data_IF_698399146222
#
_entry.id   IF_698399146222
#
_cell.length_a   1.000
_cell.length_b   1.000
_cell.length_c   1.000
_cell.angle_alpha   90.00
_cell.angle_beta   90.00
_cell.angle_gamma   90.00
#
_symmetry.space_group_name_H-M   'P 1'
#
loop_
_entity.id
_entity.type
_entity.pdbx_description
1 polymer ?
#
# COMPACT_ATOMS: atom_id res chain seq x y z
N UNK A 1 17.14 23.47 4.17
CA UNK A 1 16.74 22.02 4.95
C UNK A 1 16.35 21.65 3.24
N UNK A 2 17.47 20.35 2.81
CA UNK A 2 16.79 19.98 1.60
C UNK A 2 15.95 18.63 1.72
N UNK A 3 14.60 18.66 0.99
CA UNK A 3 13.81 17.46 1.50
C UNK A 3 14.34 16.65 0.70
N UNK A 4 14.73 15.41 1.76
CA UNK A 4 14.55 13.92 1.24
C UNK A 4 13.56 13.42 0.28
N UNK A 5 14.39 12.81 -0.90
CA UNK A 5 13.14 12.73 -1.54
C UNK A 5 12.40 11.39 -1.77
N UNK A 6 10.97 11.41 -1.72
CA UNK A 6 10.02 10.78 -1.17
C UNK A 6 8.67 10.94 -1.54
N UNK A 7 8.46 9.47 -2.08
CA UNK A 7 6.92 9.77 -2.88
C UNK A 7 6.29 8.49 -2.61
N UNK A 8 4.61 9.05 -2.37
CA UNK A 8 3.78 7.68 -1.80
C UNK A 8 2.70 7.08 -3.35
N UNK A 9 1.87 6.49 -3.82
CA UNK A 9 1.09 6.25 -4.72
C UNK A 9 0.33 5.29 -3.42
N UNK A 10 -1.12 5.42 -3.86
CA UNK A 10 -2.36 4.57 -3.70
C UNK A 10 -2.39 3.57 -4.77
N UNK A 11 -3.04 2.72 -4.52
CA UNK A 11 -3.71 1.75 -5.56
C UNK A 11 -5.24 0.97 -4.76
N UNK A 12 -5.89 0.86 -5.75
CA UNK A 12 -7.17 0.08 -5.50
C UNK A 12 -7.11 -1.51 -6.25
N UNK A 13 -7.18 -2.13 -5.25
CA UNK A 13 -7.47 -3.59 -5.56
C UNK A 13 -8.28 -4.16 -6.54
N UNK A 14 -8.69 -4.07 -7.68
CA UNK A 14 -9.80 -4.54 -8.29
C UNK A 14 -9.49 -5.92 -9.03
N UNK A 15 -10.84 -6.47 -9.54
CA UNK A 15 -10.68 -7.78 -10.23
C UNK A 15 -11.20 -9.13 -9.25
N UNK A 16 -10.81 -8.62 -7.70
CA UNK A 16 -11.37 -10.10 -6.85
C UNK A 16 -13.10 -9.87 -6.91
N UNK A 17 -12.89 -11.43 -6.38
CA UNK A 17 -14.87 -10.90 -6.17
C UNK A 17 -14.95 -10.70 -4.51
N UNK A 18 -15.75 -9.34 -4.92
CA UNK A 18 -16.42 -9.02 -3.44
C UNK A 18 -16.50 -10.14 -1.86
N UNK A 19 -17.28 -11.46 -2.38
CA UNK A 19 -17.63 -11.76 -1.35
C UNK A 19 -16.55 -13.19 -0.47
N UNK A 20 -15.33 -12.84 -1.54
CA UNK A 20 -13.96 -13.49 -1.46
C UNK A 20 -13.25 -12.70 -0.58
N UNK A 21 -12.90 -11.29 -0.96
CA UNK A 21 -11.59 -10.52 -0.80
C UNK A 21 -12.63 -9.38 -0.31
N UNK A 22 -13.41 -8.73 -0.65
CA UNK A 22 -13.79 -7.18 -0.25
C UNK A 22 -13.44 -6.34 -1.10
N UNK A 23 -13.49 -4.95 0.20
CA UNK A 23 -13.01 -3.76 -0.94
C UNK A 23 -11.68 -3.64 -0.10
N UNK A 24 -10.52 -3.61 -0.97
CA UNK A 24 -9.21 -3.44 -0.88
C UNK A 24 -8.26 -2.41 -1.37
N UNK A 25 -7.13 -1.88 -0.88
CA UNK A 25 -6.20 -1.00 -1.01
C UNK A 25 -5.07 -1.65 -0.69
N UNK A 26 -3.78 -0.72 -1.68
CA UNK A 26 -2.35 -1.12 -1.41
C UNK A 26 -2.28 0.69 -1.20
N UNK A 27 -0.72 0.74 -0.55
CA UNK A 27 -0.27 2.00 -0.40
C UNK A 27 1.40 1.43 -0.22
N UNK A 28 1.55 2.35 -1.38
CA UNK A 28 3.56 1.84 -1.84
C UNK A 28 3.73 3.74 -1.53
N UNK A 29 4.84 3.24 -0.71
CA UNK A 29 6.02 4.89 -0.14
C UNK A 29 7.56 4.14 -0.74
N UNK A 30 8.11 5.12 -1.29
CA UNK A 30 9.67 5.18 -1.30
C UNK A 30 9.78 6.59 -0.81
N UNK A 31 11.22 6.53 -0.17
CA UNK A 31 12.15 7.53 0.46
C UNK A 31 13.85 7.19 0.84
N UNK A 32 14.63 8.08 0.18
CA UNK A 32 15.86 8.28 0.46
C UNK A 32 16.02 7.78 2.62
N UNK A 33 16.65 6.89 2.83
CA UNK A 33 17.04 7.15 3.95
C UNK A 33 18.43 7.51 4.40
N UNK A 34 19.31 6.91 3.62
CA UNK A 34 20.58 7.71 3.40
C UNK A 34 20.99 7.41 1.95
N UNK A 35 22.15 8.24 1.63
CA UNK A 35 22.32 8.91 0.38
C UNK A 35 22.99 7.88 -0.57
N UNK A 36 22.96 6.53 -0.12
CA UNK A 36 23.44 5.40 -0.78
C UNK A 36 22.32 4.20 -0.12
N UNK A 37 21.08 4.69 0.31
CA UNK A 37 19.97 3.63 0.81
C UNK A 37 18.82 4.27 0.36
N UNK A 38 17.60 3.59 -0.35
CA UNK A 38 16.63 3.82 -0.69
C UNK A 38 15.83 2.74 0.19
N UNK A 39 14.67 3.01 0.85
CA UNK A 39 13.79 2.34 1.45
C UNK A 39 12.39 2.36 0.56
N UNK A 40 11.51 1.02 0.13
CA UNK A 40 10.27 1.04 -0.51
C UNK A 40 9.68 0.26 1.23
N UNK A 41 8.42 0.98 1.09
CA UNK A 41 7.66 0.10 2.31
C UNK A 41 5.69 0.29 1.42
N UNK A 42 5.25 -0.74 1.60
CA UNK A 42 4.04 -1.28 1.09
C UNK A 42 3.02 -1.82 2.32
N UNK A 43 1.68 -1.66 2.08
CA UNK A 43 0.51 -1.32 2.99
C UNK A 43 -0.85 -1.96 2.46
N UNK A 44 -1.00 -3.30 2.78
CA UNK A 44 -1.67 -3.59 1.94
C UNK A 44 -3.03 -3.91 2.52
N UNK A 45 -4.16 -3.37 2.87
CA UNK A 45 -5.59 -2.80 3.32
C UNK A 45 -6.53 -4.11 2.94
N UNK A 46 -7.15 -5.13 3.70
CA UNK A 46 -8.45 -5.81 3.41
C UNK A 46 -9.76 -5.81 4.13
N UNK A 47 -10.18 -5.92 3.14
CA UNK A 47 -11.81 -5.86 4.28
C UNK A 47 -12.19 -7.33 4.63
N UNK A 48 -12.53 -8.64 3.92
CA UNK A 48 -12.60 -9.39 4.13
C UNK A 48 -10.95 -11.14 4.14
N UNK A 49 -11.18 -11.81 4.93
CA UNK A 49 -12.50 -12.37 5.60
C UNK A 49 -12.52 -11.13 7.20
N UNK A 50 -11.56 -10.77 7.17
CA UNK A 50 -11.46 -9.66 8.70
C UNK A 50 -10.75 -8.67 8.39
N UNK A 51 -10.65 -7.51 8.31
CA UNK A 51 -9.88 -6.19 8.77
C UNK A 51 -8.86 -6.62 8.64
N UNK A 52 -7.89 -6.37 7.98
CA UNK A 52 -6.26 -6.38 8.04
C UNK A 52 -5.55 -5.92 7.50
N UNK A 53 -3.94 -5.65 8.15
CA UNK A 53 -3.06 -4.98 7.82
C UNK A 53 -1.80 -5.42 7.35
N UNK A 54 -1.55 -5.69 6.00
CA UNK A 54 -0.90 -6.45 5.66
C UNK A 54 0.51 -5.89 5.12
N UNK A 55 1.95 -5.61 6.02
CA UNK A 55 2.62 -4.49 5.28
C UNK A 55 4.10 -5.07 5.18
N UNK A 56 5.55 -4.70 4.51
CA UNK A 56 6.67 -5.02 4.97
C UNK A 56 7.35 -3.69 4.19
N UNK A 57 8.65 -3.77 4.33
CA UNK A 57 9.38 -2.70 3.83
C UNK A 57 10.86 -3.91 2.55
N UNK A 58 10.99 -3.24 2.04
CA UNK A 58 12.73 -3.08 1.41
C UNK A 58 13.60 -2.06 0.98
N UNK A 59 15.22 -2.74 1.93
CA UNK A 59 15.71 -1.74 1.67
C UNK A 59 16.47 -2.15 -0.03
N UNK A 60 16.84 -0.71 -0.41
CA UNK A 60 17.84 -1.15 -1.74
C UNK A 60 18.77 -0.12 -1.95
N UNK A 61 19.82 -0.78 -1.95
CA UNK A 61 21.26 0.12 -1.98
C UNK A 61 21.64 0.52 -3.22
N UNK A 62 22.03 1.97 -3.09
CA UNK A 62 21.98 2.50 -4.42
C UNK A 62 23.52 2.72 -4.91
N UNK A 63 23.65 1.67 -6.20
CA UNK A 63 25.02 1.45 -7.10
C UNK A 63 25.47 2.09 -8.13
N UNK A 64 26.36 2.58 -8.32
CA UNK A 64 26.72 3.35 -9.93
C UNK A 64 26.10 1.81 -10.68
N UNK A 65 25.34 2.16 -11.68
CA UNK A 65 25.67 0.73 -12.55
C UNK A 65 25.90 1.79 -13.66
N UNK A 66 26.02 0.54 -14.85
CA UNK A 66 26.41 0.86 -16.28
C UNK A 66 25.03 1.37 -17.25
N UNK A 67 24.99 2.44 -18.03
CA UNK A 67 23.72 3.18 -18.54
C UNK A 67 22.51 2.41 -19.20
N UNK A 68 23.09 1.34 -19.30
CA UNK A 68 22.14 -0.03 -20.15
C UNK A 68 21.49 -0.26 -19.20
N UNK A 69 21.77 -0.41 -17.69
CA UNK A 69 20.81 -1.24 -16.34
C UNK A 69 19.96 -0.31 -16.17
N UNK A 70 20.20 1.48 -16.41
CA UNK A 70 19.40 2.20 -15.88
C UNK A 70 19.50 2.99 -14.64
N UNK A 71 18.63 3.53 -13.57
CA UNK A 71 19.11 3.99 -12.50
C UNK A 71 18.45 3.78 -11.51
N UNK A 72 19.03 3.58 -10.45
CA UNK A 72 18.13 3.11 -8.76
C UNK A 72 18.18 4.43 -8.25
N UNK A 73 16.64 5.04 -8.45
CA UNK A 73 16.24 6.19 -7.88
C UNK A 73 14.83 5.98 -7.46
N UNK A 74 14.06 6.99 -6.58
CA UNK A 74 12.71 6.87 -6.08
C UNK A 74 11.74 5.97 -7.06
N UNK A 75 11.88 6.29 -8.32
CA UNK A 75 11.14 6.24 -9.33
C UNK A 75 10.88 4.18 -9.48
N UNK A 76 12.54 3.92 -9.44
CA UNK A 76 12.65 2.54 -9.82
C UNK A 76 12.22 1.84 -8.07
N UNK A 77 12.71 2.64 -6.87
CA UNK A 77 11.99 1.80 -5.14
C UNK A 77 10.85 1.84 -5.32
N UNK A 78 9.97 2.59 -6.01
CA UNK A 78 8.41 2.45 -5.92
C UNK A 78 7.65 1.58 -6.93
N UNK A 79 8.69 1.52 -7.72
CA UNK A 79 8.40 -0.11 -9.21
C UNK A 79 8.57 -1.34 -8.15
N UNK A 80 9.61 -1.27 -7.66
CA UNK A 80 9.67 -2.73 -7.02
C UNK A 80 8.98 -2.99 -5.88
N UNK A 81 8.43 -2.04 -4.65
CA UNK A 81 7.43 -2.10 -4.00
C UNK A 81 6.36 -2.34 -3.90
N UNK A 82 5.50 -1.65 -5.07
CA UNK A 82 4.81 -2.44 -5.98
C UNK A 82 4.73 -3.54 -6.44
N UNK A 83 5.91 -4.09 -7.00
CA UNK A 83 6.13 -5.63 -7.37
C UNK A 83 5.89 -6.69 -6.10
N UNK A 84 6.57 -5.93 -5.27
CA UNK A 84 6.37 -6.62 -3.59
C UNK A 84 5.37 -6.87 -3.02
N UNK A 85 4.41 -5.82 -3.30
CA UNK A 85 2.92 -5.59 -3.08
C UNK A 85 2.59 -6.73 -3.80
N UNK A 86 2.19 -6.63 -5.45
CA UNK A 86 1.91 -7.98 -6.18
C UNK A 86 1.91 -9.17 -5.65
N UNK A 87 3.00 -9.61 -5.33
CA UNK A 87 3.75 -10.87 -4.97
C UNK A 87 3.02 -11.10 -3.36
N UNK A 88 2.92 -10.19 -2.56
CA UNK A 88 2.28 -10.52 -1.25
C UNK A 88 0.66 -10.80 -1.41
N UNK A 89 -0.15 -10.25 -2.41
CA UNK A 89 -1.59 -10.39 -3.05
C UNK A 89 -1.83 -11.77 -3.20
N UNK A 90 -0.72 -12.34 -4.01
CA UNK A 90 -0.43 -13.48 -4.76
C UNK A 90 -0.48 -14.28 -3.38
N UNK A 91 0.45 -14.09 -2.38
CA UNK A 91 0.40 -15.18 -1.17
C UNK A 91 -0.73 -14.66 -0.49
N UNK A 92 -1.07 -13.98 -0.19
CA UNK A 92 -2.48 -13.76 0.61
C UNK A 92 -3.68 -14.39 -0.20
N UNK A 93 -4.26 -14.18 -1.59
CA UNK A 93 -4.44 -15.37 -1.97
C UNK A 93 -4.79 -16.69 -2.17
N UNK A 94 -3.55 -17.41 -2.11
CA UNK A 94 -3.36 -18.70 -1.77
C UNK A 94 -3.11 -18.62 -0.48
N UNK A 95 -3.03 -18.11 0.58
CA UNK A 95 -3.50 -18.45 2.02
C UNK A 95 -5.22 -18.27 1.90
N UNK A 96 -6.12 -17.53 1.22
CA UNK A 96 -7.32 -17.50 1.18
C UNK A 96 -7.70 -18.75 0.51
N UNK A 97 -7.73 -19.33 -0.60
CA UNK A 97 -7.53 -20.15 -1.08
C UNK A 97 -7.49 -22.00 -0.20
N UNK A 98 -6.93 -21.81 0.65
CA UNK A 98 -6.44 -22.84 1.45
C UNK A 98 -7.92 -23.11 2.48
N UNK A 99 -7.51 -21.43 2.84
CA UNK A 99 -8.67 -20.81 4.27
C UNK A 99 -10.37 -21.50 3.44
N UNK A 100 -10.67 -20.95 2.54
CA UNK A 100 -11.95 -21.39 1.77
C UNK A 100 -11.83 -23.12 1.46
N UNK A 101 -10.97 -23.34 1.43
CA UNK A 101 -10.82 -24.98 0.70
C UNK A 101 -11.27 -25.43 -0.94
N UNK A 102 -10.82 -23.69 -1.42
CA UNK A 102 -11.00 -23.43 -2.68
C UNK A 102 -9.51 -23.60 -3.56
N UNK A 103 -8.84 -24.20 -4.31
CA UNK A 103 -7.73 -24.34 -5.21
C UNK A 103 -7.72 -22.55 -6.42
N UNK A 104 -9.05 -22.79 -6.48
CA UNK A 104 -9.17 -21.75 -7.70
C UNK A 104 -9.22 -20.21 -7.18
N UNK A 105 -9.46 -20.26 -6.15
CA UNK A 105 -9.27 -18.88 -4.96
C UNK A 105 -7.54 -18.14 -5.56
N UNK A 106 -6.73 -19.04 -5.50
CA UNK A 106 -5.06 -18.79 -5.46
C UNK A 106 -4.93 -18.04 -6.95
N UNK A 107 -5.86 -18.36 -7.95
CA UNK A 107 -5.63 -18.09 -8.82
C UNK A 107 -5.79 -16.72 -9.90
N UNK A 108 -6.73 -16.26 -9.09
CA UNK A 108 -7.71 -14.87 -9.30
C UNK A 108 -7.13 -13.72 -10.06
N UNK A 109 -7.45 -13.48 -10.87
CA UNK A 109 -7.23 -12.24 -11.63
C UNK A 109 -7.48 -11.34 -11.05
N UNK A 110 -6.24 -10.01 -10.74
CA UNK A 110 -6.69 -8.48 -9.92
C UNK A 110 -5.50 -7.68 -10.51
N UNK A 111 -5.66 -6.49 -10.43
CA UNK A 111 -5.14 -5.05 -11.49
C UNK A 111 -5.08 -4.49 -9.73
N UNK A 112 -3.72 -3.95 -9.63
CA UNK A 112 -3.39 -2.99 -8.68
C UNK A 112 -3.93 -1.41 -9.37
N UNK A 113 -4.63 -1.10 -9.39
CA UNK A 113 -5.01 0.17 -10.07
C UNK A 113 -4.69 1.82 -9.68
N UNK A 114 -3.51 2.44 -10.14
CA UNK A 114 -3.22 4.08 -9.74
C UNK A 114 -4.52 4.48 -9.10
N UNK A 115 -4.76 5.16 -8.24
CA UNK A 115 -6.08 6.00 -7.72
C UNK A 115 -5.25 7.51 -7.17
N UNK A 116 -6.08 8.24 -6.96
CA UNK A 116 -5.81 9.67 -5.97
C UNK A 116 -5.51 9.13 -4.81
N UNK A 117 -4.93 10.43 -3.91
CA UNK A 117 -4.83 9.81 -2.51
C UNK A 117 -6.71 10.52 -1.89
N UNK A 118 -7.06 10.88 -2.65
CA UNK A 118 -8.84 10.96 -2.40
C UNK A 118 -9.37 10.13 -2.17
N UNK A 119 -8.83 8.83 -2.61
CA UNK A 119 -9.93 7.48 -2.60
C UNK A 119 -9.36 6.76 -0.94
N UNK A 120 -8.41 7.52 -0.11
CA UNK A 120 -7.83 7.37 1.13
C UNK A 120 -8.98 8.02 1.94
N UNK A 121 -9.11 8.88 1.38
CA UNK A 121 -10.53 10.24 2.05
C UNK A 121 -11.50 9.61 1.92
N UNK A 122 -12.15 8.82 0.95
CA UNK A 122 -13.34 8.53 1.04
C UNK A 122 -13.52 7.11 1.63
N UNK A 123 -12.69 6.58 1.96
CA UNK A 123 -12.53 5.22 2.91
C UNK A 123 -12.85 5.77 4.07
N UNK A 124 -12.29 6.68 4.46
CA UNK A 124 -11.85 7.39 6.05
C UNK A 124 -13.51 7.96 6.14
N UNK A 125 -13.86 8.63 5.09
CA UNK A 125 -15.34 9.18 5.58
C UNK A 125 -16.60 8.20 5.46
N UNK A 126 -16.26 6.87 5.05
CA UNK A 126 -17.08 5.82 5.11
C UNK A 126 -17.18 5.11 6.15
N UNK A 127 -15.81 5.35 7.50
CA UNK A 127 -15.46 5.08 8.30
C UNK A 127 -15.04 3.34 8.40
N UNK A 128 -14.59 3.33 6.86
CA UNK A 128 -13.59 2.06 6.75
C UNK A 128 -11.79 2.04 6.50
N UNK A 129 -11.90 0.83 7.29
CA UNK A 129 -10.13 0.98 7.42
C UNK A 129 -9.53 2.07 8.26
N UNK A 130 -10.27 2.73 9.11
CA UNK A 130 -9.59 4.06 10.28
C UNK A 130 -8.97 3.48 10.96
N UNK A 131 -8.65 2.09 10.98
CA UNK A 131 -8.00 1.48 12.12
C UNK A 131 -6.21 1.04 11.19
N UNK A 132 -6.84 0.56 10.10
CA UNK A 132 -5.73 0.09 9.49
C UNK A 132 -4.73 1.63 9.26
N UNK A 133 -5.64 2.65 8.47
CA UNK A 133 -4.92 3.99 8.49
C UNK A 133 -4.39 4.57 9.29
N UNK A 134 -4.76 4.11 10.68
CA UNK A 134 -3.97 5.11 11.96
C UNK A 134 -2.75 4.54 12.13
N UNK A 135 -2.83 2.71 11.70
CA UNK A 135 -2.24 2.05 11.66
C UNK A 135 -0.65 2.14 11.10
N UNK A 136 -1.30 2.35 9.42
CA UNK A 136 0.07 2.69 8.14
C UNK A 136 0.62 3.96 9.12
N UNK A 137 -0.17 5.02 9.38
CA UNK A 137 0.07 6.32 9.31
C UNK A 137 1.13 6.11 11.08
N UNK A 138 1.35 5.09 11.91
CA UNK A 138 2.08 4.86 13.03
C UNK A 138 3.52 3.55 12.36
N UNK A 139 3.21 2.86 11.55
CA UNK A 139 4.28 2.49 11.12
C UNK A 139 5.38 3.04 9.75
N UNK A 140 5.04 3.51 8.91
CA UNK A 140 5.41 4.46 7.99
C UNK A 140 6.42 5.17 8.44
N UNK A 141 7.63 5.23 7.58
CA UNK A 141 8.64 6.14 8.02
C UNK A 141 8.98 6.98 6.94
N UNK A 142 8.08 6.33 5.60
CA UNK A 142 7.92 7.75 5.00
C UNK A 142 6.90 9.33 5.27
N UNK A 143 7.93 9.89 5.37
CA UNK A 143 6.79 11.22 6.35
C UNK A 143 6.03 12.11 5.40
N UNK A 144 5.72 12.00 4.01
CA UNK A 144 4.56 12.51 3.19
C UNK A 144 3.38 11.71 3.45
N UNK A 145 3.71 10.35 3.09
CA UNK A 145 2.47 9.96 3.77
C UNK A 145 1.90 9.76 5.38
N UNK A 146 3.10 10.05 6.22
CA UNK A 146 2.60 9.99 7.61
C UNK A 146 2.41 11.49 7.76
N UNK A 147 2.61 12.32 6.79
CA UNK A 147 1.50 13.45 7.34
C UNK A 147 0.42 13.59 6.49
N UNK A 148 -0.04 12.86 5.58
CA UNK A 148 -0.91 13.15 4.47
C UNK A 148 -2.06 12.19 5.45
N UNK A 149 -1.62 11.59 6.39
CA UNK A 149 -2.73 10.25 7.40
C UNK A 149 -2.84 11.12 8.37
N UNK A 150 -2.27 12.23 8.75
CA UNK A 150 -2.20 12.90 10.00
C UNK A 150 -3.27 14.08 9.57
N UNK A 151 -3.08 14.39 8.90
CA UNK A 151 -4.12 15.61 8.13
C UNK A 151 -5.46 14.96 7.99
N UNK A 152 -5.28 13.77 7.47
CA UNK A 152 -6.77 12.59 6.94
C UNK A 152 -7.10 11.82 8.31
N UNK A 153 -6.80 12.12 9.14
CA UNK A 153 -7.64 11.54 10.66
C UNK A 153 -7.87 12.84 11.45
N UNK A 154 -7.81 13.63 11.39
CA UNK A 154 -8.43 15.20 11.71
C UNK A 154 -9.74 15.61 10.44
N UNK A 155 -9.77 15.19 9.92
CA UNK A 155 -11.39 15.20 8.83
C UNK A 155 -12.73 14.69 10.06
N UNK A 156 -13.24 15.43 10.27
CA UNK A 156 -14.23 15.21 10.96
C UNK A 156 -15.59 14.24 10.14
N UNK A 157 -16.33 13.28 10.50
CA UNK A 157 -17.02 12.80 9.88
C UNK A 157 -18.61 12.86 10.17
N UNK A 158 -19.50 13.56 9.86
CA UNK A 158 -20.47 14.30 9.94
C UNK A 158 -21.38 12.35 9.82
N UNK A 159 -21.72 12.19 10.75
CA UNK A 159 -22.48 11.23 11.27
C UNK A 159 -23.86 11.92 11.36
N UNK A 160 -25.03 12.10 10.31
CA UNK A 160 -26.27 12.15 10.55
C UNK A 160 -26.27 10.94 11.75
N UNK A 161 -27.26 11.27 12.69
CA UNK A 161 -27.75 10.50 13.62
C UNK A 161 -29.12 9.99 12.79
N UNK A 162 -29.48 8.85 13.00
CA UNK A 162 -30.66 8.45 12.35
C UNK A 162 -31.41 7.96 13.63
#
# INVERSE_FOLDING_TARGET
>A
MTTEPSKFSVYSIRGLPVRVWGESYAVVAAFESAPTELITEYFVMTKRPKESLNSDALKIAVSPLPPELGKIDIEFALREGLRQTERLLMDLLEARADELSRPDVAYLPFELKPTNTGDLLGCWMRGQFNSQLKEVQAKTKCRPLALYLGFLSKVGIITQAS
#
